data_IF_912882076456
#
_entry.id   IF_912882076456
#
_cell.length_a   1.000
_cell.length_b   1.000
_cell.length_c   1.000
_cell.angle_alpha   90.00
_cell.angle_beta   90.00
_cell.angle_gamma   90.00
#
_symmetry.space_group_name_H-M   'P 1'
#
loop_
_entity.id
_entity.type
_entity.pdbx_description
1 polymer ?
#
# COMPACT_ATOMS: atom_id res chain seq x y z
N UNK A 1 -23.13 39.41 -33.75
CA UNK A 1 -23.70 38.13 -33.18
C UNK A 1 -22.73 37.24 -33.83
N UNK A 2 -21.97 36.57 -33.24
CA UNK A 2 -21.44 35.31 -33.72
C UNK A 2 -21.49 34.45 -32.30
N UNK A 3 -22.51 33.46 -32.88
CA UNK A 3 -22.90 32.09 -32.20
C UNK A 3 -21.81 31.27 -32.22
N UNK A 4 -20.59 31.48 -30.99
CA UNK A 4 -19.95 30.37 -30.66
C UNK A 4 -20.72 28.95 -30.36
N UNK A 5 -20.73 28.07 -31.05
CA UNK A 5 -21.31 26.71 -30.87
C UNK A 5 -20.06 25.65 -30.35
N UNK A 6 -20.03 26.09 -29.19
CA UNK A 6 -18.89 25.12 -28.51
C UNK A 6 -19.16 23.68 -29.03
N UNK A 7 -19.02 22.34 -29.42
CA UNK A 7 -19.01 21.37 -29.90
C UNK A 7 -19.04 20.59 -28.82
N UNK A 8 -19.81 20.22 -27.77
CA UNK A 8 -19.64 19.13 -26.75
C UNK A 8 -18.72 17.96 -26.79
N UNK A 9 -17.36 17.98 -26.18
CA UNK A 9 -16.60 16.76 -26.30
C UNK A 9 -17.35 15.85 -25.12
N UNK A 10 -17.78 14.95 -26.12
CA UNK A 10 -18.24 13.55 -25.19
C UNK A 10 -17.24 12.79 -24.60
N UNK A 11 -17.01 12.35 -23.28
CA UNK A 11 -16.52 11.28 -22.20
C UNK A 11 -15.80 10.64 -22.71
N UNK A 12 -15.36 10.45 -23.92
CA UNK A 12 -14.68 9.13 -24.29
C UNK A 12 -13.00 9.34 -25.01
N UNK A 13 -12.73 10.63 -24.37
CA UNK A 13 -11.12 11.32 -25.12
C UNK A 13 -10.33 11.60 -23.59
N UNK A 14 -10.70 11.24 -22.74
CA UNK A 14 -9.83 11.43 -21.74
C UNK A 14 -8.95 10.18 -21.37
N UNK A 15 -8.12 10.20 -22.08
CA UNK A 15 -7.01 9.09 -22.68
C UNK A 15 -6.42 8.51 -21.48
N UNK A 16 -6.83 6.85 -21.12
CA UNK A 16 -6.46 6.50 -19.80
C UNK A 16 -4.72 6.09 -20.01
N UNK A 17 -3.91 6.49 -20.67
CA UNK A 17 -2.85 6.57 -21.28
C UNK A 17 -1.43 6.95 -20.22
N UNK A 18 -2.07 8.24 -19.65
CA UNK A 18 -1.06 9.18 -18.82
C UNK A 18 -1.35 8.50 -17.50
N UNK A 19 -2.39 7.79 -17.42
CA UNK A 19 -2.99 7.39 -15.91
C UNK A 19 -1.21 6.19 -15.54
N UNK A 20 -1.06 5.66 -16.02
CA UNK A 20 0.08 4.89 -16.06
C UNK A 20 1.24 4.76 -15.47
N UNK A 21 1.47 6.48 -15.29
CA UNK A 21 2.65 7.21 -14.70
C UNK A 21 2.60 7.56 -13.78
N UNK A 22 0.93 7.84 -12.92
CA UNK A 22 1.10 8.30 -11.52
C UNK A 22 0.81 7.42 -10.56
N UNK A 23 0.22 6.06 -11.16
CA UNK A 23 -0.13 5.04 -10.22
C UNK A 23 0.99 4.56 -9.68
N UNK A 24 2.06 4.00 -10.63
CA UNK A 24 3.59 3.86 -10.48
C UNK A 24 4.14 4.91 -9.37
N UNK A 25 3.64 6.32 -8.78
CA UNK A 25 4.27 7.33 -7.85
C UNK A 25 3.62 6.89 -6.67
N UNK A 26 2.30 6.18 -6.60
CA UNK A 26 1.50 6.31 -5.25
C UNK A 26 2.09 4.42 -4.89
N UNK A 27 2.27 3.54 -5.45
CA UNK A 27 2.96 2.36 -5.17
C UNK A 27 4.64 2.44 -4.29
N UNK A 28 5.27 3.19 -4.85
CA UNK A 28 6.36 4.12 -4.55
C UNK A 28 6.54 4.53 -3.07
N UNK A 29 5.22 4.85 -3.05
CA UNK A 29 5.24 5.79 -1.40
C UNK A 29 4.03 4.71 -0.42
N UNK A 30 3.59 3.96 -0.93
CA UNK A 30 2.86 2.70 -0.50
C UNK A 30 4.08 1.57 0.26
N UNK A 31 5.25 1.46 -0.56
CA UNK A 31 6.05 0.50 -0.08
C UNK A 31 7.15 1.44 0.93
N UNK A 32 7.17 2.62 0.37
CA UNK A 32 8.31 3.38 1.58
C UNK A 32 7.38 3.46 2.80
N UNK A 33 5.90 3.62 3.33
CA UNK A 33 5.09 3.59 4.28
C UNK A 33 5.29 1.76 4.82
N UNK A 34 5.18 1.16 3.84
CA UNK A 34 5.43 -0.34 4.84
C UNK A 34 6.99 -0.81 5.53
N UNK A 35 8.11 0.16 4.87
CA UNK A 35 9.13 0.12 5.06
C UNK A 35 9.63 0.67 6.14
N UNK A 36 9.04 2.02 6.57
CA UNK A 36 8.86 2.47 7.79
C UNK A 36 8.37 2.38 8.58
N UNK A 37 7.21 1.67 8.63
CA UNK A 37 5.86 1.09 9.61
C UNK A 37 6.96 -0.22 10.34
N UNK A 38 7.43 -1.26 8.98
CA UNK A 38 8.15 -2.60 9.41
C UNK A 38 9.22 -1.89 10.37
N UNK A 39 9.97 -0.53 9.91
CA UNK A 39 11.20 -0.05 11.03
C UNK A 39 10.81 0.22 12.47
N UNK A 40 9.95 0.95 12.56
CA UNK A 40 8.94 1.16 13.91
C UNK A 40 8.63 -0.25 14.45
N UNK A 41 8.09 -1.65 14.16
CA UNK A 41 7.69 -2.52 14.84
C UNK A 41 8.79 -3.07 15.63
N UNK A 42 10.15 -2.82 14.67
CA UNK A 42 11.55 -3.66 15.15
C UNK A 42 12.00 -2.74 16.37
N UNK A 43 11.43 -1.90 16.92
CA UNK A 43 12.12 -0.84 17.73
C UNK A 43 11.52 -1.18 19.22
N UNK A 44 10.57 -2.21 19.75
CA UNK A 44 10.06 -2.51 20.69
C UNK A 44 10.96 -3.78 21.54
N UNK A 45 11.82 -4.66 20.81
CA UNK A 45 12.42 -6.19 22.07
C UNK A 45 13.28 -5.79 22.16
N UNK A 46 13.83 -5.16 22.85
CA UNK A 46 15.38 -5.42 23.53
C UNK A 46 15.06 -6.58 25.12
N UNK A 47 16.11 -6.93 24.98
CA UNK A 47 16.73 -7.81 26.10
C UNK A 47 17.27 -8.94 25.72
N UNK A 48 18.69 -8.94 25.80
CA UNK A 48 19.30 -10.63 25.70
C UNK A 48 20.71 -10.35 24.88
N UNK A 49 22.25 -9.77 25.50
CA UNK A 49 22.89 -9.56 24.39
C UNK A 49 23.82 -10.36 24.52
N UNK A 50 24.66 -10.84 23.20
CA UNK A 50 25.70 -11.24 22.89
C UNK A 50 26.36 -10.59 21.79
N UNK A 51 27.04 -9.68 21.98
CA UNK A 51 27.55 -8.43 21.33
C UNK A 51 28.83 -8.96 19.80
N UNK A 52 28.31 -8.86 18.45
CA UNK A 52 28.95 -8.86 17.66
C UNK A 52 28.78 -7.33 16.71
N UNK A 53 29.25 -6.25 17.00
CA UNK A 53 29.23 -5.11 16.24
C UNK A 53 28.12 -4.80 15.20
N UNK A 54 27.40 -3.51 15.45
CA UNK A 54 26.45 -3.14 14.48
C UNK A 54 27.10 -2.75 12.83
N UNK A 55 26.70 -2.59 12.18
CA UNK A 55 26.58 -1.96 11.10
C UNK A 55 27.41 -2.51 9.47
N UNK A 56 26.84 -3.47 9.40
CA UNK A 56 26.63 -3.77 7.90
C UNK A 56 25.45 -4.57 7.79
N UNK A 57 24.54 -4.39 6.43
CA UNK A 57 23.67 -5.55 6.30
C UNK A 57 23.73 -6.66 5.79
N UNK A 58 24.79 -7.05 7.04
CA UNK A 58 25.57 -8.16 6.40
C UNK A 58 25.17 -9.47 6.33
N UNK A 59 24.69 -10.06 4.65
CA UNK A 59 24.41 -11.53 4.40
C UNK A 59 25.50 -12.11 3.92
N UNK A 60 24.82 -13.64 4.36
CA UNK A 60 25.82 -14.71 4.45
C UNK A 60 25.27 -15.50 3.33
N UNK A 61 26.07 -16.02 2.13
CA UNK A 61 26.10 -17.15 0.72
C UNK A 61 26.15 -18.46 1.48
N UNK A 62 25.16 -18.90 0.40
CA UNK A 62 24.67 -20.28 1.12
C UNK A 62 24.68 -20.80 0.01
N UNK A 63 25.04 -21.93 -0.76
CA UNK A 63 24.85 -22.97 -1.82
C UNK A 63 24.07 -23.95 -0.96
N UNK A 64 23.19 -24.41 -1.26
CA UNK A 64 22.57 -25.25 -1.00
C UNK A 64 22.03 -26.18 -2.18
N UNK A 65 22.62 -27.07 -2.68
CA UNK A 65 22.74 -28.64 -3.70
C UNK A 65 23.02 -27.59 -5.44
N UNK A 66 23.79 -26.58 -5.32
CA UNK A 66 23.56 -26.00 -6.47
C UNK A 66 23.03 -24.79 -6.47
N UNK A 67 22.38 -24.47 -5.63
CA UNK A 67 21.60 -23.12 -5.61
C UNK A 67 22.00 -22.24 -4.20
N UNK A 68 22.34 -20.62 -4.94
CA UNK A 68 22.88 -19.48 -4.57
C UNK A 68 21.79 -19.28 -3.63
N UNK A 69 21.83 -18.94 -2.19
CA UNK A 69 20.92 -18.35 -1.86
C UNK A 69 22.12 -17.06 -0.65
N UNK A 70 21.27 -15.73 -0.06
CA UNK A 70 21.57 -14.84 0.43
C UNK A 70 20.88 -14.95 1.67
N UNK A 71 21.54 -15.31 2.44
CA UNK A 71 20.70 -14.77 4.52
C UNK A 71 21.11 -13.94 5.00
N UNK A 72 19.99 -13.31 5.57
CA UNK A 72 20.38 -11.98 6.39
C UNK A 72 20.55 -12.59 7.95
N UNK A 73 21.02 -11.60 8.82
CA UNK A 73 21.48 -11.48 9.74
C UNK A 73 20.04 -12.00 10.78
N UNK A 74 18.64 -11.38 10.38
CA UNK A 74 17.57 -11.43 11.12
C UNK A 74 17.11 -12.86 10.73
N UNK A 75 17.04 -13.38 9.80
CA UNK A 75 16.89 -15.04 9.07
C UNK A 75 17.69 -15.83 10.23
N UNK A 76 18.69 -15.69 10.20
CA UNK A 76 19.72 -16.60 11.10
C UNK A 76 19.30 -16.64 12.62
N UNK A 77 18.98 -15.22 12.73
CA UNK A 77 18.89 -15.20 14.11
C UNK A 77 17.29 -15.69 14.73
N UNK A 78 16.37 -15.71 13.50
CA UNK A 78 14.95 -16.02 14.09
C UNK A 78 14.71 -17.89 13.79
N UNK A 79 16.12 -18.53 13.63
CA UNK A 79 16.21 -19.88 13.66
C UNK A 79 17.87 -19.96 14.74
N UNK A 80 18.16 -19.27 15.26
CA UNK A 80 19.28 -19.46 16.54
C UNK A 80 18.97 -20.51 17.25
N UNK A 81 20.21 -21.57 17.51
CA UNK A 81 19.99 -23.30 17.91
C UNK A 81 19.89 -24.17 17.06
N UNK A 82 19.42 -23.79 16.22
CA UNK A 82 19.12 -24.59 14.53
C UNK A 82 20.55 -25.28 14.20
N UNK A 83 20.19 -26.30 13.81
CA UNK A 83 20.97 -27.12 13.03
C UNK A 83 21.98 -26.23 12.04
N UNK A 84 21.03 -25.68 11.21
CA UNK A 84 21.44 -24.88 9.76
C UNK A 84 22.34 -23.13 10.67
N UNK A 85 21.45 -22.68 11.78
CA UNK A 85 22.39 -21.86 11.98
C UNK A 85 24.22 -22.75 12.83
N UNK A 86 24.16 -23.43 13.34
CA UNK A 86 25.51 -24.29 13.69
C UNK A 86 26.04 -24.61 12.28
N UNK A 87 25.78 -25.23 11.12
CA UNK A 87 26.49 -25.12 10.33
C UNK A 87 26.90 -24.10 9.39
N UNK A 88 26.21 -22.87 9.47
CA UNK A 88 26.66 -21.89 9.12
C UNK A 88 27.69 -21.24 9.64
N UNK A 89 27.70 -21.24 10.91
CA UNK A 89 28.57 -20.77 12.11
C UNK A 89 29.97 -21.35 12.32
N UNK A 90 29.88 -22.65 11.74
CA UNK A 90 31.14 -24.18 11.67
C UNK A 90 31.89 -23.33 10.58
N UNK A 91 31.21 -23.46 9.41
CA UNK A 91 31.57 -23.35 7.83
C UNK A 91 32.16 -21.60 7.81
N UNK A 92 31.51 -20.81 8.42
CA UNK A 92 32.02 -19.23 8.32
C UNK A 92 33.30 -19.03 9.24
N UNK A 93 33.79 -19.38 9.80
CA UNK A 93 34.92 -19.63 10.49
C UNK A 93 36.15 -19.86 9.37
N UNK A 94 35.96 -20.57 8.60
CA UNK A 94 36.80 -21.82 8.02
C UNK A 94 37.03 -20.72 6.14
N UNK A 95 35.80 -20.40 6.17
CA UNK A 95 35.75 -19.60 4.87
C UNK A 95 36.04 -17.97 4.99
N UNK A 96 36.80 -17.53 4.45
CA UNK A 96 36.98 -16.49 4.64
C UNK A 96 36.04 -15.22 4.02
N UNK A 97 35.64 -14.07 4.27
CA UNK A 97 34.67 -13.16 4.21
C UNK A 97 33.89 -13.09 2.55
N UNK A 98 34.51 -13.59 1.31
CA UNK A 98 34.33 -13.70 0.15
C UNK A 98 33.84 -15.14 -0.26
N UNK A 99 33.59 -15.95 1.04
CA UNK A 99 33.20 -17.23 0.29
C UNK A 99 31.60 -17.19 0.76
N UNK A 100 31.28 -19.04 0.48
CA UNK A 100 29.83 -19.00 0.34
C UNK A 100 29.99 -20.61 0.77
N UNK A 101 28.93 -20.66 1.96
CA UNK A 101 28.71 -21.96 2.88
C UNK A 101 28.26 -23.33 2.05
N UNK A 102 28.62 -24.17 2.25
CA UNK A 102 28.16 -25.10 0.82
C UNK A 102 27.32 -26.42 2.06
N UNK A 103 25.82 -26.36 1.23
CA UNK A 103 24.89 -27.39 2.57
C UNK A 103 24.48 -28.42 0.97
N UNK A 104 24.33 -30.19 1.17
CA UNK A 104 24.58 -31.10 0.51
C UNK A 104 22.89 -31.32 0.40
N UNK A 105 22.25 -30.16 0.31
CA UNK A 105 20.65 -30.69 -0.03
C UNK A 105 20.03 -30.23 -1.22
N UNK A 106 18.80 -30.34 -0.99
CA UNK A 106 17.60 -29.88 -2.11
C UNK A 106 17.77 -28.44 -2.12
N UNK A 107 18.71 -27.53 -2.99
CA UNK A 107 18.39 -26.13 -2.57
C UNK A 107 17.08 -25.69 -3.19
N UNK A 108 15.81 -26.38 -4.04
CA UNK A 108 14.73 -26.12 -4.35
C UNK A 108 13.81 -26.27 -3.26
N UNK A 109 13.96 -27.00 -2.57
CA UNK A 109 13.26 -27.21 -1.46
C UNK A 109 13.83 -26.06 -0.09
N UNK A 110 14.74 -25.66 -0.13
CA UNK A 110 15.07 -24.78 0.94
C UNK A 110 14.92 -23.54 0.66
N UNK A 111 13.95 -23.28 -0.77
CA UNK A 111 13.14 -21.73 -0.70
C UNK A 111 12.28 -21.59 0.27
N UNK A 112 11.69 -22.66 0.06
CA UNK A 112 10.40 -22.88 1.34
C UNK A 112 10.96 -22.79 2.94
N UNK A 113 11.94 -23.45 2.98
CA UNK A 113 12.42 -23.18 4.59
C UNK A 113 12.76 -21.75 4.81
N UNK A 114 13.64 -20.86 3.83
CA UNK A 114 13.81 -19.41 4.06
C UNK A 114 12.70 -19.07 3.54
N UNK A 115 11.73 -18.52 2.57
CA UNK A 115 10.49 -17.81 2.85
C UNK A 115 9.58 -18.29 4.35
N UNK A 116 9.95 -19.82 5.01
CA UNK A 116 9.29 -19.61 6.75
C UNK A 116 9.74 -18.97 7.88
N UNK A 117 11.56 -19.31 7.42
CA UNK A 117 11.99 -18.65 8.40
C UNK A 117 12.05 -16.84 8.05
N UNK A 118 11.84 -16.28 6.95
CA UNK A 118 11.22 -14.88 6.85
C UNK A 118 10.36 -14.25 7.65
N UNK A 119 9.01 -15.26 6.93
CA UNK A 119 7.52 -14.63 6.93
C UNK A 119 6.91 -15.84 8.07
N UNK A 120 7.56 -16.24 8.70
CA UNK A 120 6.66 -17.54 9.65
C UNK A 120 5.60 -18.25 9.01
N UNK A 121 5.16 -18.02 7.43
CA UNK A 121 4.32 -18.72 6.98
C UNK A 121 4.80 -18.87 5.33
N UNK A 122 4.18 -19.80 4.97
CA UNK A 122 4.89 -20.46 3.50
C UNK A 122 3.48 -21.31 2.16
N UNK A 123 3.23 -20.83 1.26
CA UNK A 123 2.91 -21.14 0.94
C UNK A 123 3.17 -22.25 -0.32
N UNK A 124 3.10 -23.71 -0.51
CA UNK A 124 3.30 -24.50 -0.90
C UNK A 124 2.39 -24.81 -2.58
N UNK A 125 2.87 -24.54 -3.73
CA UNK A 125 2.78 -25.21 -5.02
C UNK A 125 2.38 -26.62 -5.20
N UNK A 126 1.62 -26.53 -6.11
CA UNK A 126 0.94 -28.32 -5.93
C UNK A 126 1.76 -29.49 -5.97
N UNK A 127 3.48 -28.77 -7.07
CA UNK A 127 4.14 -30.38 -7.04
C UNK A 127 4.85 -30.36 -5.96
N UNK A 128 5.05 -29.34 -4.73
CA UNK A 128 5.94 -29.44 -3.60
C UNK A 128 4.93 -30.07 -2.38
N UNK A 129 5.44 -31.16 -1.80
CA UNK A 129 4.78 -32.09 -0.60
C UNK A 129 5.15 -31.39 0.00
N UNK A 130 4.07 -31.27 1.11
CA UNK A 130 3.84 -30.46 2.69
C UNK A 130 5.13 -31.60 3.61
N UNK A 131 4.75 -32.99 3.16
CA UNK A 131 5.64 -33.90 4.13
C UNK A 131 6.76 -33.57 3.53
N UNK A 132 7.50 -33.06 2.26
CA UNK A 132 8.86 -33.07 1.35
C UNK A 132 9.64 -32.33 2.33
N UNK A 133 9.08 -31.06 2.84
CA UNK A 133 8.90 -29.80 3.23
C UNK A 133 9.31 -29.81 5.11
N UNK A 134 8.51 -30.49 5.37
CA UNK A 134 8.15 -30.91 7.03
C UNK A 134 9.87 -31.87 7.33
N UNK A 135 9.99 -32.53 6.21
CA UNK A 135 11.51 -33.29 6.41
C UNK A 135 12.81 -32.58 6.38
N UNK A 136 12.78 -31.54 5.42
CA UNK A 136 13.44 -30.04 5.28
C UNK A 136 13.53 -29.75 7.09
N UNK A 137 12.33 -29.08 7.32
CA UNK A 137 12.64 -28.41 8.47
C UNK A 137 13.37 -29.30 9.59
N UNK A 138 13.19 -30.88 9.58
CA UNK A 138 13.76 -31.54 10.59
C UNK A 138 15.26 -31.58 10.39
N UNK A 139 15.72 -31.88 8.68
CA UNK A 139 17.10 -31.40 8.84
C UNK A 139 17.56 -30.61 9.23
N UNK A 140 17.56 -29.54 8.87
CA UNK A 140 17.89 -27.89 9.61
C UNK A 140 17.27 -27.97 10.78
N UNK A 141 17.32 -28.46 11.72
CA UNK A 141 16.94 -28.49 13.14
C UNK A 141 16.09 -27.43 13.24
N UNK A 142 14.84 -27.17 12.51
CA UNK A 142 14.04 -25.76 12.58
C UNK A 142 12.68 -26.40 13.30
N UNK A 143 11.88 -25.70 14.38
CA UNK A 143 11.06 -25.74 14.79
C UNK A 143 9.69 -24.89 14.27
N UNK A 144 8.74 -26.10 13.20
CA UNK A 144 8.48 -25.08 12.44
C UNK A 144 7.17 -25.55 13.06
N UNK A 145 6.00 -24.37 13.00
CA UNK A 145 4.29 -24.79 12.90
C UNK A 145 3.67 -24.95 11.95
N UNK A 146 3.84 -26.02 11.76
CA UNK A 146 3.41 -26.43 10.19
C UNK A 146 1.70 -26.24 10.18
N UNK A 147 1.21 -25.91 10.74
CA UNK A 147 0.19 -25.24 10.57
C UNK A 147 -0.40 -24.18 10.08
N UNK A 148 0.98 -23.20 10.06
CA UNK A 148 1.69 -22.01 8.86
C UNK A 148 2.16 -22.64 7.63
N UNK A 149 1.95 -23.84 7.33
CA UNK A 149 2.12 -23.86 5.71
C UNK A 149 0.97 -24.76 5.12
N UNK A 150 0.84 -23.70 4.07
CA UNK A 150 -0.50 -24.19 3.43
C UNK A 150 -0.76 -24.36 1.82
N UNK A 151 -1.36 -24.76 1.13
CA UNK A 151 -1.34 -24.99 -0.57
C UNK A 151 -1.97 -23.85 -0.79
N UNK A 152 -0.90 -23.12 -2.24
CA UNK A 152 -1.25 -21.95 -3.12
C UNK A 152 -2.73 -22.04 -3.46
N UNK A 153 -2.77 -22.88 -3.56
CA UNK A 153 -4.75 -23.05 -4.39
C UNK A 153 -5.55 -23.62 -3.27
N UNK A 154 -5.10 -23.26 -2.24
CA UNK A 154 -5.95 -23.82 -0.73
C UNK A 154 -6.78 -23.12 0.09
N UNK A 155 -7.48 -23.33 0.96
CA UNK A 155 -8.50 -22.18 1.92
C UNK A 155 -7.89 -20.98 2.31
N UNK A 156 -6.71 -21.23 2.52
CA UNK A 156 -5.97 -20.17 3.19
C UNK A 156 -5.85 -18.78 2.60
N UNK A 157 -5.14 -19.56 1.25
CA UNK A 157 -4.80 -18.20 0.43
C UNK A 157 -6.18 -17.67 -0.21
N UNK A 158 -7.10 -18.36 -0.47
CA UNK A 158 -8.35 -18.32 -1.15
C UNK A 158 -8.67 -17.01 -0.14
N UNK A 159 -8.42 -17.22 1.19
CA UNK A 159 -9.26 -16.27 2.28
C UNK A 159 -8.19 -14.79 2.77
N UNK A 160 -6.96 -15.23 2.45
CA UNK A 160 -6.64 -14.10 2.45
C UNK A 160 -6.61 -13.33 0.57
N UNK A 161 -6.51 -13.64 -0.01
CA UNK A 161 -6.93 -13.21 -1.55
C UNK A 161 -8.08 -12.39 -1.25
N UNK A 162 -9.12 -13.03 -0.61
CA UNK A 162 -10.46 -12.19 0.13
C UNK A 162 -10.82 -10.70 0.50
N UNK A 163 -9.89 -11.10 1.48
CA UNK A 163 -9.57 -10.30 2.78
C UNK A 163 -8.65 -8.68 2.11
N UNK A 164 -7.63 -9.11 1.23
CA UNK A 164 -7.15 -8.36 0.41
C UNK A 164 -7.73 -7.46 -0.55
N UNK A 165 -8.81 -8.61 -1.72
CA UNK A 165 -9.76 -7.37 -2.27
C UNK A 165 -10.73 -6.75 -1.34
N UNK A 166 -10.99 -7.34 -0.45
CA UNK A 166 -11.75 -6.19 0.40
C UNK A 166 -11.34 -5.26 1.27
N UNK A 167 -9.79 -5.24 1.36
CA UNK A 167 -9.24 -4.06 1.56
C UNK A 167 -8.69 -2.95 0.32
N UNK A 168 -8.63 -3.50 -0.66
CA UNK A 168 -8.14 -2.63 -1.02
C UNK A 168 -9.92 -2.48 -2.38
N UNK A 169 -10.87 -2.72 -2.30
CA UNK A 169 -12.05 -2.04 -2.74
C UNK A 169 -12.44 -0.91 -1.65
N UNK A 170 -12.36 -1.12 0.18
CA UNK A 170 -12.73 -0.32 0.73
C UNK A 170 -11.82 1.23 0.29
N UNK A 171 -10.59 0.78 0.06
CA UNK A 171 -9.02 2.01 -0.36
C UNK A 171 -10.13 2.57 -1.47
N UNK A 172 -10.40 1.66 -2.54
CA UNK A 172 -11.20 2.03 -3.73
C UNK A 172 -12.42 3.36 -3.71
N UNK A 173 -12.97 2.50 -3.16
CA UNK A 173 -14.41 3.46 -2.28
C UNK A 173 -14.05 4.76 -1.78
N UNK A 174 -12.82 5.04 -1.30
CA UNK A 174 -12.39 6.49 -0.24
C UNK A 174 -11.75 6.78 -1.44
N UNK A 175 -11.13 6.67 -2.33
CA UNK A 175 -10.76 7.02 -3.24
C UNK A 175 -11.88 7.92 -4.61
N UNK A 176 -13.01 6.99 -4.55
CA UNK A 176 -13.74 7.37 -4.95
C UNK A 176 -14.91 8.42 -4.83
N UNK A 177 -15.00 8.12 -3.12
CA UNK A 177 -15.58 9.07 -2.70
C UNK A 177 -14.78 10.52 -2.85
N UNK A 178 -13.51 10.80 -2.45
CA UNK A 178 -13.00 11.65 -2.63
C UNK A 178 -12.77 12.65 -4.15
N UNK A 179 -12.12 11.49 -5.13
CA UNK A 179 -12.26 12.12 -6.49
C UNK A 179 -14.00 12.89 -6.92
N UNK A 180 -15.12 12.23 -6.34
CA UNK A 180 -16.63 12.93 -6.56
C UNK A 180 -16.73 14.19 -5.56
N UNK A 181 -16.26 14.54 -4.44
CA UNK A 181 -16.23 15.55 -3.93
C UNK A 181 -15.12 16.43 -4.59
N UNK A 182 -14.30 16.28 -4.89
CA UNK A 182 -13.21 17.35 -5.80
C UNK A 182 -14.51 17.53 -7.05
N UNK A 183 -14.79 16.29 -8.14
CA UNK A 183 -15.13 16.83 -9.21
C UNK A 183 -16.08 17.95 -9.29
N UNK A 184 -17.07 17.78 -7.87
CA UNK A 184 -18.30 18.12 -7.29
C UNK A 184 -17.94 19.35 -7.47
N UNK A 185 -17.08 19.99 -6.92
CA UNK A 185 -16.27 21.48 -6.20
C UNK A 185 -15.91 21.91 -7.68
N UNK A 186 -15.62 21.63 -8.44
CA UNK A 186 -14.88 22.08 -9.63
C UNK A 186 -16.12 22.55 -10.59
N UNK A 187 -17.11 21.59 -10.53
CA UNK A 187 -18.67 22.06 -11.40
C UNK A 187 -18.94 22.78 -10.77
N UNK A 188 -19.27 22.76 -9.74
CA UNK A 188 -20.07 24.17 -8.82
C UNK A 188 -19.09 25.42 -8.66
N UNK A 189 -17.48 25.42 -9.10
CA UNK A 189 -16.98 26.67 -9.17
C UNK A 189 -17.25 27.25 -10.69
N UNK A 190 -17.22 25.85 -11.32
CA UNK A 190 -17.79 26.60 -12.96
C UNK A 190 -19.79 27.31 -13.25
N UNK A 191 -20.31 26.68 -12.34
CA UNK A 191 -21.71 26.68 -12.14
C UNK A 191 -21.77 28.45 -11.29
N UNK A 192 -20.85 28.71 -10.45
CA UNK A 192 -21.10 30.14 -9.92
C UNK A 192 -20.14 30.96 -10.81
N UNK A 193 -19.04 30.99 -11.76
CA UNK A 193 -18.63 31.36 -12.87
C UNK A 193 -19.67 32.05 -13.80
N UNK A 194 -20.29 30.88 -14.37
CA UNK A 194 -21.02 31.26 -15.58
C UNK A 194 -22.07 32.53 -14.97
N UNK A 195 -22.57 31.96 -13.59
CA UNK A 195 -23.95 32.87 -13.21
C UNK A 195 -23.23 33.84 -12.12
N UNK A 196 -22.10 34.65 -12.41
CA UNK A 196 -21.29 35.59 -12.01
C UNK A 196 -22.59 36.85 -11.69
N UNK A 197 -23.87 37.11 -10.33
CA UNK A 197 -24.30 37.98 -10.60
C UNK A 197 -23.92 39.30 -10.29
N UNK A 198 -24.37 40.21 -11.25
CA UNK A 198 -23.52 41.60 -11.57
C UNK A 198 -23.29 42.35 -9.99
N UNK A 199 -23.86 41.62 -8.69
CA UNK A 199 -23.99 42.70 -7.75
C UNK A 199 -23.98 41.67 -6.59
N UNK A 200 -23.25 40.79 -6.38
CA UNK A 200 -23.33 39.83 -4.76
C UNK A 200 -24.65 39.08 -4.34
N UNK A 201 -25.19 38.03 -4.89
CA UNK A 201 -25.70 37.17 -4.10
C UNK A 201 -25.70 35.37 -4.76
N UNK A 202 -26.16 34.75 -4.04
CA UNK A 202 -25.82 33.25 -4.11
C UNK A 202 -26.22 32.49 -5.26
N UNK A 203 -25.51 31.64 -5.91
CA UNK A 203 -25.74 31.02 -7.02
C UNK A 203 -26.09 29.64 -6.28
N UNK A 204 -27.17 29.27 -7.14
CA UNK A 204 -28.37 27.86 -7.34
C UNK A 204 -28.43 27.49 -8.41
N UNK A 205 -28.09 26.15 -8.02
CA UNK A 205 -28.01 24.74 -9.26
C UNK A 205 -28.16 23.52 -8.49
N UNK A 206 -28.68 22.45 -9.23
CA UNK A 206 -29.07 21.17 -8.90
C UNK A 206 -27.58 20.34 -9.02
N UNK A 207 -27.58 19.77 -8.04
CA UNK A 207 -26.27 18.88 -8.20
C UNK A 207 -26.83 17.26 -8.62
N UNK A 208 -26.10 17.08 -10.30
CA UNK A 208 -26.03 16.26 -10.81
C UNK A 208 -26.04 14.78 -10.33
N UNK A 209 -26.93 13.94 -10.97
CA UNK A 209 -27.56 12.64 -9.78
C UNK A 209 -26.17 12.17 -10.47
N UNK A 210 -24.91 11.99 -10.89
CA UNK A 210 -23.70 10.82 -10.71
C UNK A 210 -22.87 11.37 -9.41
N UNK A 211 -23.70 12.73 -8.84
CA UNK A 211 -22.83 12.98 -7.43
C UNK A 211 -23.72 13.11 -6.34
N UNK A 212 -24.99 12.15 -6.07
CA UNK A 212 -25.61 12.06 -5.49
C UNK A 212 -25.08 11.23 -4.09
N UNK A 213 -24.32 10.73 -4.35
CA UNK A 213 -23.67 10.03 -2.94
C UNK A 213 -21.94 10.47 -2.15
N UNK A 214 -21.96 11.69 -3.04
CA UNK A 214 -20.46 12.34 -2.26
C UNK A 214 -20.54 12.70 -1.12
N UNK A 215 -18.99 12.48 -0.53
CA UNK A 215 -18.87 13.42 0.97
C UNK A 215 -18.67 14.68 0.75
N UNK A 216 -20.17 15.01 1.80
CA UNK A 216 -20.22 16.81 2.11
C UNK A 216 -19.52 16.95 2.63
N UNK A 217 -18.49 16.80 3.65
CA UNK A 217 -17.68 16.65 4.52
C UNK A 217 -16.17 17.49 3.62
N UNK A 218 -16.35 16.74 3.01
CA UNK A 218 -14.86 16.79 1.78
C UNK A 218 -14.87 17.79 0.93
N UNK A 219 -16.32 18.11 0.27
CA UNK A 219 -16.52 18.59 -0.94
C UNK A 219 -17.11 20.42 0.20
N UNK A 220 -17.21 20.32 1.25
CA UNK A 220 -17.21 21.98 1.79
C UNK A 220 -15.81 22.05 1.72
N UNK A 221 -14.91 21.46 2.07
CA UNK A 221 -13.44 21.73 1.96
C UNK A 221 -12.82 21.93 0.74
N UNK A 222 -13.08 21.20 0.03
CA UNK A 222 -12.90 21.62 -1.56
C UNK A 222 -13.45 22.78 -2.32
N UNK A 223 -14.66 22.94 -1.85
CA UNK A 223 -15.45 24.60 -2.29
C UNK A 223 -14.95 25.33 -1.06
N UNK A 224 -14.01 25.28 -0.13
CA UNK A 224 -12.97 26.61 0.68
C UNK A 224 -12.30 26.55 -0.34
N UNK A 225 -11.24 25.68 -0.18
CA UNK A 225 -9.82 25.45 -1.41
C UNK A 225 -10.70 26.65 -2.50
N UNK A 226 -11.56 26.72 -2.73
CA UNK A 226 -11.90 27.50 -4.12
C UNK A 226 -12.75 28.48 -3.93
N UNK A 227 -12.30 29.34 -2.67
CA UNK A 227 -12.75 30.53 -2.44
C UNK A 227 -14.29 30.43 -2.36
N UNK A 228 -14.65 29.50 -2.51
CA UNK A 228 -16.38 29.26 -2.24
C UNK A 228 -17.17 29.00 -0.84
N UNK A 229 -18.05 29.12 -0.33
CA UNK A 229 -18.95 28.75 1.00
C UNK A 229 -20.21 28.19 0.06
N UNK A 230 -20.67 27.20 1.17
CA UNK A 230 -22.14 26.47 0.68
C UNK A 230 -22.75 27.36 1.55
N UNK A 231 -24.01 27.77 1.15
CA UNK A 231 -25.01 28.80 2.67
C UNK A 231 -26.15 27.76 2.10
N UNK A 232 -26.42 27.79 3.29
CA UNK A 232 -27.37 26.76 3.62
C UNK A 232 -28.94 26.91 3.04
N UNK A 233 -29.28 25.79 2.39
CA UNK A 233 -30.74 25.87 1.48
C UNK A 233 -30.55 24.88 0.53
N UNK A 234 -31.95 23.65 0.85
CA UNK A 234 -32.38 22.45 -0.58
C UNK A 234 -33.29 23.00 -0.38
N UNK A 235 -34.32 23.42 -1.46
CA UNK A 235 -35.29 22.99 -2.03
C UNK A 235 -35.04 21.51 -1.84
N UNK A 236 -36.00 20.39 -1.65
CA UNK A 236 -35.96 19.22 -1.95
C UNK A 236 -34.59 18.13 -1.73
N UNK A 237 -33.67 18.66 -1.34
CA UNK A 237 -32.42 18.27 -1.03
C UNK A 237 -31.75 17.74 -2.28
N UNK A 238 -31.91 18.40 -3.52
CA UNK A 238 -31.04 18.49 -4.83
C UNK A 238 -30.30 19.67 -5.14
N UNK A 239 -30.70 21.02 -4.54
CA UNK A 239 -29.85 22.31 -4.59
C UNK A 239 -29.45 22.77 -3.69
N UNK A 240 -28.19 23.35 -4.74
CA UNK A 240 -26.91 23.95 -3.88
C UNK A 240 -27.02 25.28 -3.83
N UNK A 241 -26.92 25.99 -2.84
CA UNK A 241 -26.34 27.84 -2.96
C UNK A 241 -25.21 27.52 -2.27
N UNK A 242 -24.82 28.58 -3.42
CA UNK A 242 -23.07 28.94 -3.06
C UNK A 242 -22.78 30.44 -2.77
N UNK A 243 -21.98 30.59 -2.64
CA UNK A 243 -21.48 32.07 -2.33
C UNK A 243 -19.78 32.08 -2.47
N UNK A 244 -19.60 33.68 -3.34
CA UNK A 244 -18.19 33.20 -2.45
C UNK A 244 -17.31 33.67 -1.05
N UNK A 245 -16.76 33.19 -0.88
CA UNK A 245 -15.70 33.22 0.79
C UNK A 245 -15.40 34.58 0.58
N UNK A 246 -16.19 35.66 1.54
CA UNK A 246 -15.61 36.72 1.92
C UNK A 246 -14.26 37.11 2.58
N UNK A 247 -12.98 37.54 2.65
CA UNK A 247 -11.87 37.44 2.89
C UNK A 247 -12.16 38.56 4.32
N UNK A 248 -12.11 38.04 5.53
CA UNK A 248 -12.24 38.98 6.52
C UNK A 248 -11.42 40.15 6.99
N UNK A 249 -11.60 41.09 6.28
CA UNK A 249 -10.66 42.48 5.67
C UNK A 249 -11.00 43.20 7.42
N UNK A 250 -10.43 42.24 8.24
CA UNK A 250 -9.85 43.17 9.89
C UNK A 250 -8.04 43.50 9.50
N UNK A 251 -8.11 44.62 9.07
CA UNK A 251 -6.70 45.69 9.20
C UNK A 251 -7.93 46.76 9.29
N UNK A 252 -8.05 46.96 10.32
CA UNK A 252 -8.85 48.17 10.43
C UNK A 252 -7.55 48.83 11.23
N UNK A 253 -6.74 49.80 11.05
CA UNK A 253 -5.84 50.55 11.19
C UNK A 253 -5.63 52.15 9.83
N UNK A 254 -6.52 52.74 9.97
CA UNK A 254 -5.89 53.98 9.74
C UNK A 254 -5.95 54.98 11.32
#
# INVERSE_FOLDING_TARGET
METVVIHFVTWTDFDWNHKTNKYRRIELRNERRLLDDSQKTLACHGAGRMTMTETENYRISVDVGGTMYEISRDTLASCEGSKLTSMIMEQWKDTNLDGYILIDRDGKMFEYVLDYLQTHTVFLPREVSRLALEREFEYYGIEADMTNVHDLYGFEHLRMIKEEIGVQEAHLDVLKSEAMAIQLSMFTELEYLRNIPSKTECVNFDIPKEYSSYNKALFKECLAARGLVYVRGTVNGKSLNVTKQLDDDTDTKE
#
